data_IF_854164372451
#
_entry.id   IF_854164372451
#
_cell.length_a   1.000
_cell.length_b   1.000
_cell.length_c   1.000
_cell.angle_alpha   90.00
_cell.angle_beta   90.00
_cell.angle_gamma   90.00
#
_symmetry.space_group_name_H-M   'P 1'
#
loop_
_entity.id
_entity.type
_entity.pdbx_description
1 polymer ?
#
# COMPACT_ATOMS: atom_id res chain seq x y z
N UNK A 1 -37.39 -13.34 16.09
CA UNK A 1 -35.77 -14.04 15.88
C UNK A 1 -34.80 -12.99 15.19
N UNK A 2 -34.03 -12.84 16.14
CA UNK A 2 -32.58 -11.78 14.98
C UNK A 2 -32.07 -12.78 14.33
N UNK A 3 -32.35 -12.67 12.93
CA UNK A 3 -31.91 -13.70 11.68
C UNK A 3 -29.99 -13.12 11.87
N UNK A 4 -29.53 -13.97 11.66
CA UNK A 4 -27.97 -13.82 12.08
C UNK A 4 -27.50 -14.52 10.47
N UNK A 5 -27.16 -13.25 10.14
CA UNK A 5 -26.75 -13.19 8.68
C UNK A 5 -25.34 -13.22 9.06
N UNK A 6 -24.29 -14.03 8.12
CA UNK A 6 -23.10 -14.14 8.28
C UNK A 6 -22.69 -12.53 8.01
N UNK A 7 -21.79 -11.97 8.61
CA UNK A 7 -21.56 -10.67 8.22
C UNK A 7 -20.28 -11.64 7.39
N UNK A 8 -19.57 -10.91 6.23
CA UNK A 8 -18.40 -11.81 5.38
C UNK A 8 -16.76 -10.93 6.19
N UNK A 9 -16.44 -11.55 7.19
CA UNK A 9 -15.60 -10.92 7.16
C UNK A 9 -14.44 -10.90 5.73
N UNK A 10 -13.62 -9.10 5.58
CA UNK A 10 -13.64 -9.45 4.24
C UNK A 10 -12.68 -9.66 4.84
N UNK A 11 -11.83 -10.02 3.29
CA UNK A 11 -9.89 -10.00 3.01
C UNK A 11 -9.26 -9.14 2.89
N UNK A 12 -7.69 -9.11 3.73
CA UNK A 12 -7.67 -7.56 3.43
C UNK A 12 -6.78 -7.48 2.13
N UNK A 13 -6.85 -8.50 1.30
CA UNK A 13 -6.36 -7.74 0.05
C UNK A 13 -8.13 -7.18 -0.60
N UNK A 14 -9.23 -7.66 -0.52
CA UNK A 14 -10.33 -7.16 -1.25
C UNK A 14 -10.71 -5.62 -0.23
N UNK A 15 -10.19 -5.83 1.00
CA UNK A 15 -10.67 -4.45 1.54
C UNK A 15 -9.34 -3.31 0.75
N UNK A 16 -8.56 -3.65 0.82
CA UNK A 16 -7.22 -2.84 0.24
C UNK A 16 -7.67 -2.30 -1.20
N UNK A 17 -7.61 -3.19 -2.22
CA UNK A 17 -8.44 -3.19 -3.43
C UNK A 17 -9.60 -2.26 -3.37
N UNK A 18 -10.49 -2.49 -3.08
CA UNK A 18 -11.72 -1.31 -2.77
C UNK A 18 -11.26 0.12 -2.24
N UNK A 19 -10.26 0.08 -1.08
CA UNK A 19 -9.75 1.33 -1.01
C UNK A 19 -8.89 2.30 -2.30
N UNK A 20 -7.92 1.28 -2.60
CA UNK A 20 -6.48 1.97 -3.61
C UNK A 20 -7.22 1.98 -5.15
N UNK A 21 -8.34 1.07 -5.64
CA UNK A 21 -8.56 0.55 -6.68
C UNK A 21 -7.53 0.32 -7.78
N UNK A 22 -6.31 -0.51 -7.07
CA UNK A 22 -4.77 -0.30 -8.03
C UNK A 22 -4.81 -2.29 -7.51
N UNK A 23 -4.39 -2.98 -8.22
CA UNK A 23 -3.14 -4.17 -7.11
C UNK A 23 -1.81 -3.65 -7.25
N UNK A 24 -0.93 -2.60 -7.72
CA UNK A 24 -0.42 -1.91 -7.33
C UNK A 24 -0.45 -0.56 -6.42
N UNK A 25 -0.09 -0.17 -5.35
CA UNK A 25 0.11 1.21 -4.53
C UNK A 25 1.39 1.68 -4.34
N UNK A 26 1.61 3.05 -4.76
CA UNK A 26 2.59 3.81 -4.33
C UNK A 26 2.89 3.87 -2.90
N UNK A 27 4.17 3.77 -2.94
CA UNK A 27 4.78 3.42 -1.39
C UNK A 27 4.67 4.84 -0.67
N UNK A 28 4.14 6.12 -1.56
CA UNK A 28 3.80 7.29 -0.67
C UNK A 28 2.57 7.06 -0.12
N UNK A 29 1.77 6.64 -0.56
CA UNK A 29 0.42 6.47 0.20
C UNK A 29 0.70 5.81 1.36
N UNK A 30 1.20 4.23 0.60
CA UNK A 30 1.36 3.21 2.32
C UNK A 30 1.64 3.55 2.83
N UNK A 31 3.36 4.56 2.79
CA UNK A 31 4.01 5.36 3.81
C UNK A 31 3.71 6.09 4.46
N UNK A 32 2.55 7.13 4.23
CA UNK A 32 2.04 8.02 5.34
C UNK A 32 0.59 7.12 5.93
N UNK A 33 0.15 6.30 5.63
CA UNK A 33 -1.15 5.25 5.98
C UNK A 33 -0.51 4.81 7.24
N UNK A 34 0.48 3.76 6.91
CA UNK A 34 1.13 2.76 7.84
C UNK A 34 2.34 2.60 8.57
N UNK A 35 3.06 3.73 8.24
CA UNK A 35 4.55 4.76 8.54
C UNK A 35 4.46 5.60 9.16
N UNK A 36 3.69 6.56 8.79
CA UNK A 36 3.29 7.80 9.44
C UNK A 36 4.65 8.77 8.81
N UNK A 37 5.55 8.28 7.67
CA UNK A 37 6.82 8.42 6.49
C UNK A 37 6.17 9.68 5.54
N UNK A 38 6.79 10.81 5.61
CA UNK A 38 6.74 11.88 4.29
C UNK A 38 6.83 11.18 3.35
N UNK A 39 6.37 11.44 2.02
CA UNK A 39 7.04 10.99 0.73
C UNK A 39 8.11 11.21 0.35
N UNK A 40 9.10 12.28 0.48
CA UNK A 40 10.55 11.89 0.56
C UNK A 40 11.31 11.20 1.64
N UNK A 41 10.56 10.94 3.14
CA UNK A 41 11.22 9.52 3.36
C UNK A 41 10.95 8.28 3.06
N UNK A 42 9.65 8.25 2.71
CA UNK A 42 9.49 7.48 1.94
C UNK A 42 10.15 7.23 0.94
N UNK A 43 10.22 7.03 0.17
CA UNK A 43 11.14 7.27 -1.45
C UNK A 43 12.64 6.68 -0.79
N UNK A 44 13.49 7.84 -0.03
CA UNK A 44 14.91 6.94 1.10
C UNK A 44 14.78 5.88 1.72
N UNK A 45 13.46 4.80 2.33
CA UNK A 45 13.65 4.09 2.99
C UNK A 45 13.27 2.61 1.54
N UNK A 46 12.35 3.26 0.88
CA UNK A 46 12.26 2.24 -0.32
C UNK A 46 13.32 2.25 -1.49
N UNK A 47 14.18 3.34 -1.54
CA UNK A 47 15.72 2.99 -2.25
C UNK A 47 16.66 1.80 -1.24
N UNK A 48 16.49 2.08 0.16
CA UNK A 48 17.15 0.82 0.71
C UNK A 48 16.55 -0.30 1.17
N UNK A 49 15.40 -0.74 0.92
CA UNK A 49 14.18 -1.95 0.67
C UNK A 49 14.10 -1.85 2.27
N UNK A 50 14.46 -1.06 3.14
CA UNK A 50 13.96 -0.79 4.38
C UNK A 50 12.52 -1.34 4.78
N UNK A 51 11.71 -1.82 3.59
CA UNK A 51 10.26 -1.92 4.00
C UNK A 51 10.08 -3.43 4.41
N UNK A 52 9.04 -4.11 5.34
CA UNK A 52 8.80 -5.70 5.39
C UNK A 52 7.91 -6.40 4.41
N UNK A 53 8.18 -5.19 3.08
CA UNK A 53 7.71 -6.09 1.89
C UNK A 53 8.33 -6.03 0.03
N UNK A 54 8.29 -6.89 -0.48
CA UNK A 54 9.09 -6.48 -1.87
C UNK A 54 8.47 -5.04 -2.27
N UNK A 55 9.41 -3.95 -2.72
CA UNK A 55 9.20 -2.53 -3.63
C UNK A 55 9.45 -2.47 -4.69
N UNK A 56 8.46 -2.38 -5.97
CA UNK A 56 8.31 -3.28 -7.43
C UNK A 56 9.07 -1.27 -7.82
N UNK A 57 10.08 -1.18 -9.01
CA UNK A 57 9.70 0.15 -9.60
C UNK A 57 9.44 0.28 -11.04
N UNK A 58 8.02 0.68 -10.71
CA UNK A 58 7.42 0.86 -12.34
C UNK A 58 7.47 1.87 -13.05
N UNK A 59 7.52 2.03 -14.23
CA UNK A 59 7.25 3.52 -15.08
C UNK A 59 5.51 3.72 -15.10
N UNK A 60 5.18 4.80 -14.21
CA UNK A 60 3.94 5.30 -14.22
C UNK A 60 3.59 6.55 -15.11
N UNK A 61 2.54 7.06 -15.83
CA UNK A 61 2.46 8.41 -16.17
C UNK A 61 2.82 9.34 -15.10
N UNK A 62 3.68 10.16 -15.39
CA UNK A 62 3.68 11.45 -14.20
C UNK A 62 2.36 12.08 -14.51
N UNK A 63 1.01 11.90 -13.51
CA UNK A 63 0.49 12.47 -12.56
C UNK A 63 0.82 13.94 -12.08
N UNK A 64 0.14 15.16 -12.49
CA UNK A 64 0.30 16.20 -11.52
C UNK A 64 -0.41 16.79 -10.74
N UNK A 65 -0.41 17.22 -9.72
CA UNK A 65 -1.39 17.40 -8.64
C UNK A 65 -2.87 17.82 -8.72
N UNK A 66 -3.02 18.15 -10.41
CA UNK A 66 -4.40 18.45 -10.95
C UNK A 66 -5.08 16.66 -11.34
N UNK A 67 -3.94 15.92 -11.47
CA UNK A 67 -4.80 15.22 -11.71
C UNK A 67 -4.36 14.84 -13.43
N UNK A 68 -3.72 15.68 -14.23
CA UNK A 68 -3.60 15.94 -15.59
C UNK A 68 -2.33 14.78 -16.03
N UNK A 69 -2.14 14.63 -17.01
CA UNK A 69 -0.96 13.71 -17.45
C UNK A 69 -0.23 14.72 -18.24
N UNK A 70 0.77 15.28 -17.69
CA UNK A 70 1.91 15.98 -18.32
C UNK A 70 3.02 15.69 -19.08
N UNK A 71 3.90 16.00 -20.28
CA UNK A 71 5.42 15.50 -20.57
C UNK A 71 6.01 15.94 -19.40
N UNK A 72 7.44 15.18 -19.91
CA UNK A 72 8.72 15.80 -19.16
C UNK A 72 9.43 16.58 -20.12
N UNK A 73 10.34 17.10 -19.90
CA UNK A 73 11.19 18.82 -20.88
C UNK A 73 11.80 17.26 -21.91
N UNK A 74 11.83 16.21 -21.49
CA UNK A 74 12.25 15.45 -22.41
C UNK A 74 11.51 14.55 -23.53
N UNK A 75 10.26 15.18 -23.50
CA UNK A 75 8.68 14.24 -24.50
C UNK A 75 8.59 13.00 -23.83
N UNK A 76 8.70 12.20 -22.78
CA UNK A 76 8.45 11.67 -21.99
C UNK A 76 7.47 11.67 -20.64
N UNK A 77 6.16 10.86 -21.00
CA UNK A 77 5.04 10.92 -19.97
C UNK A 77 5.74 10.15 -18.70
N UNK A 78 6.40 9.71 -18.50
CA UNK A 78 6.38 8.31 -17.51
C UNK A 78 7.44 8.70 -16.44
N UNK A 79 7.32 8.30 -15.04
CA UNK A 79 7.85 8.84 -14.48
C UNK A 79 8.12 7.69 -13.14
N UNK A 80 9.33 7.06 -13.54
CA UNK A 80 9.69 5.42 -12.16
C UNK A 80 9.39 5.93 -10.82
N UNK A 81 8.29 5.29 -10.88
CA UNK A 81 7.62 5.14 -8.86
C UNK A 81 7.85 3.22 -8.76
N UNK A 82 8.10 3.69 -7.06
CA UNK A 82 8.79 2.83 -6.26
C UNK A 82 7.07 2.00 -5.88
N UNK A 83 6.48 1.02 -6.33
CA UNK A 83 5.34 1.07 -5.59
C UNK A 83 5.33 -0.78 -4.97
N UNK A 84 4.13 -1.21 -4.22
CA UNK A 84 3.96 -2.44 -3.64
C UNK A 84 2.78 -3.10 -4.42
N UNK A 85 3.02 -4.34 -4.39
CA UNK A 85 2.01 -5.46 -4.89
C UNK A 85 0.51 -5.33 -3.86
N UNK A 86 -0.53 -5.17 -3.87
CA UNK A 86 -1.76 -5.09 -2.89
C UNK A 86 -1.55 -6.30 -2.40
N UNK A 87 -0.87 -7.98 -3.08
CA UNK A 87 -0.88 -8.90 -2.34
C UNK A 87 -0.17 -8.74 -1.17
N UNK A 88 1.05 -8.07 -1.46
CA UNK A 88 2.22 -8.64 -0.88
C UNK A 88 1.98 -7.40 0.68
N UNK A 89 1.57 -6.69 0.61
CA UNK A 89 0.83 -5.41 1.42
C UNK A 89 -0.37 -6.03 2.61
N UNK A 90 -1.14 -7.11 1.75
CA UNK A 90 -2.22 -7.62 2.40
C UNK A 90 -1.60 -8.64 3.31
N UNK A 91 -0.68 -9.58 2.52
CA UNK A 91 0.21 -10.20 3.59
C UNK A 91 0.74 -9.79 4.56
N UNK A 92 1.60 -9.06 4.56
CA UNK A 92 2.34 -8.17 5.88
C UNK A 92 1.22 -7.57 6.81
N UNK A 93 0.17 -7.18 6.37
CA UNK A 93 -0.97 -6.68 7.62
C UNK A 93 -1.37 -8.30 8.02
N UNK A 94 -2.06 -9.21 7.45
CA UNK A 94 -2.82 -10.17 7.92
C UNK A 94 -1.85 -11.01 8.80
N UNK A 95 -0.34 -10.78 8.83
CA UNK A 95 0.95 -11.53 9.75
C UNK A 95 0.85 -10.59 10.53
N UNK A 96 0.66 -9.08 10.85
CA UNK A 96 0.79 -8.11 11.86
C UNK A 96 -0.71 -8.61 12.55
N UNK A 97 -1.63 -8.87 11.72
CA UNK A 97 -2.74 -8.66 12.54
C UNK A 97 -2.63 -10.17 13.76
N UNK A 98 -2.28 -11.31 13.27
CA UNK A 98 -1.88 -12.29 13.62
C UNK A 98 -1.01 -12.06 14.88
N UNK A 99 -0.04 -11.47 14.92
CA UNK A 99 1.13 -11.64 15.58
C UNK A 99 0.33 -10.41 17.04
N UNK A 100 0.14 -9.31 16.61
CA UNK A 100 -1.42 -8.65 17.74
C UNK A 100 -2.21 -9.67 18.28
N UNK A 101 -3.06 -10.36 18.14
CA UNK A 101 -3.63 -11.18 18.47
C UNK A 101 -3.16 -12.49 19.40
N UNK A 102 -1.72 -12.55 19.12
CA UNK A 102 -1.19 -13.50 19.97
C UNK A 102 -1.06 -12.95 21.27
N UNK A 103 -0.33 -11.54 21.06
CA UNK A 103 0.10 -10.98 22.03
C UNK A 103 -0.96 -10.21 22.68
N UNK A 104 -2.23 -9.83 22.25
CA UNK A 104 -3.19 -9.72 23.34
C UNK A 104 -3.56 -10.45 23.99
N UNK A 105 -3.54 -12.20 23.78
CA UNK A 105 -3.96 -13.37 24.05
C UNK A 105 -2.89 -13.71 25.39
N UNK A 106 -1.66 -12.78 25.28
CA UNK A 106 -0.79 -13.25 26.37
C UNK A 106 -0.98 -12.49 27.70
N UNK A 107 -1.62 -11.18 27.47
CA UNK A 107 -2.07 -9.96 28.23
C UNK A 107 -3.31 -10.14 29.34
N UNK A 108 -3.76 -11.36 28.36
CA UNK A 108 -5.78 -10.83 28.55
C UNK A 108 -5.75 -11.78 29.76
#
# INVERSE_FOLDING_TARGET
MKSITPTPKPSTLFVLMAEFGTGFIRIEDVAKKYFNHEPDTAKKVAAKNEYPFPIIEIKVPKKTNTGEIRQNKRGDFNVSTRVVAIEDLAKWLDNLKEQAKKEYDLVS
#
